data_IF_649890286968
#
_entry.id   IF_649890286968
#
_cell.length_a   1.000
_cell.length_b   1.000
_cell.length_c   1.000
_cell.angle_alpha   90.00
_cell.angle_beta   90.00
_cell.angle_gamma   90.00
#
_symmetry.space_group_name_H-M   'P 1'
#
loop_
_entity.id
_entity.type
_entity.pdbx_description
1 polymer ?
#
# COMPACT_ATOMS: atom_id res chain seq x y z
N UNK A 1 15.46 -0.65 2.35
CA UNK A 1 14.82 -1.45 0.78
C UNK A 1 15.28 -2.63 0.97
N UNK A 2 14.64 -3.42 0.04
CA UNK A 2 15.30 -4.80 -0.56
C UNK A 2 15.99 -4.68 -1.65
N UNK A 3 17.17 -5.48 -1.87
CA UNK A 3 17.77 -5.52 -3.53
C UNK A 3 16.39 -6.44 -4.76
N UNK A 4 15.70 -7.65 -4.10
CA UNK A 4 14.36 -7.98 -4.41
C UNK A 4 15.37 -9.06 -5.97
N UNK A 5 14.53 -8.62 -7.03
CA UNK A 5 15.20 -9.09 -8.34
C UNK A 5 16.08 -8.20 -9.00
N UNK A 6 16.29 -7.11 -8.34
CA UNK A 6 17.61 -6.58 -8.98
C UNK A 6 16.79 -5.77 -10.21
N UNK A 7 15.40 -5.38 -10.07
CA UNK A 7 15.05 -4.79 -10.90
C UNK A 7 14.65 -2.73 -10.35
N UNK A 8 15.07 -2.41 -11.07
CA UNK A 8 14.71 -0.64 -10.56
C UNK A 8 13.64 -0.03 -11.34
N UNK A 9 12.89 0.74 -10.90
CA UNK A 9 12.13 1.11 -11.39
C UNK A 9 12.40 3.22 -10.92
N UNK A 10 12.55 3.71 -11.74
CA UNK A 10 12.91 5.30 -11.57
C UNK A 10 11.54 5.95 -11.65
N UNK A 11 10.83 7.14 -10.45
CA UNK A 11 9.79 7.73 -10.80
C UNK A 11 10.21 9.17 -10.63
N UNK A 12 10.37 9.86 -11.79
CA UNK A 12 10.41 11.66 -11.32
C UNK A 12 9.04 12.33 -10.44
N UNK A 13 9.40 13.20 -10.19
CA UNK A 13 8.74 14.57 -9.65
C UNK A 13 7.02 14.69 -10.59
N UNK A 14 7.11 14.02 -11.53
CA UNK A 14 5.51 14.41 -12.34
C UNK A 14 5.17 12.92 -12.01
N UNK A 15 5.21 11.89 -10.57
CA UNK A 15 4.01 10.76 -10.60
C UNK A 15 3.77 10.87 -9.17
N UNK A 16 2.07 10.79 -9.18
CA UNK A 16 1.61 10.85 -8.03
C UNK A 16 2.10 9.68 -7.16
N UNK A 17 2.69 9.79 -6.13
CA UNK A 17 2.55 8.43 -5.16
C UNK A 17 1.86 7.67 -4.55
N UNK A 18 0.39 8.05 -4.75
CA UNK A 18 -0.01 7.62 -3.84
C UNK A 18 -1.00 6.80 -4.95
N UNK A 19 -0.87 7.26 -6.34
CA UNK A 19 -1.13 6.69 -7.39
C UNK A 19 -0.38 5.61 -7.90
N UNK A 20 1.00 5.82 -7.85
CA UNK A 20 1.86 4.79 -7.93
C UNK A 20 1.70 3.49 -6.62
N UNK A 21 0.92 3.74 -5.44
CA UNK A 21 1.14 2.83 -4.44
C UNK A 21 -0.31 2.20 -4.74
N UNK A 22 -1.47 3.26 -5.27
CA UNK A 22 -2.87 2.17 -5.36
C UNK A 22 -2.64 1.28 -6.44
N UNK A 23 -1.49 1.46 -7.68
CA UNK A 23 -1.93 0.76 -8.49
C UNK A 23 -1.12 -0.52 -8.09
N UNK A 24 0.22 -0.61 -7.40
CA UNK A 24 1.22 -1.67 -6.35
C UNK A 24 -0.10 -2.32 -5.41
N UNK A 25 -1.01 -1.62 -4.74
CA UNK A 25 -1.76 -2.24 -4.13
C UNK A 25 -2.86 -3.14 -4.95
N UNK A 26 -3.50 -2.38 -6.01
CA UNK A 26 -4.33 -3.36 -6.90
C UNK A 26 -3.74 -4.47 -7.44
N UNK A 27 -2.53 -4.24 -8.05
CA UNK A 27 -1.55 -5.81 -7.87
C UNK A 27 -1.59 -6.87 -7.36
N UNK A 28 -1.23 -6.59 -6.07
CA UNK A 28 -0.99 -7.38 -5.43
C UNK A 28 -2.21 -8.10 -4.42
N UNK A 29 -3.76 -6.67 -4.75
CA UNK A 29 -4.82 -7.85 -4.17
C UNK A 29 -5.46 -8.67 -5.38
N UNK A 30 -5.15 -8.22 -6.73
CA UNK A 30 -5.49 -9.07 -7.33
C UNK A 30 -4.99 -10.62 -7.73
N UNK A 31 -3.86 -10.38 -7.60
CA UNK A 31 -2.12 -11.69 -7.32
C UNK A 31 -2.65 -12.05 -6.28
N UNK A 32 -3.00 -12.35 -5.43
CA UNK A 32 -3.12 -12.67 -3.80
C UNK A 32 -4.16 -13.99 -4.30
N UNK A 33 -3.37 -15.26 -3.87
CA UNK A 33 -3.98 -16.34 -4.14
C UNK A 33 -5.44 -17.02 -3.54
N UNK A 34 -5.19 -15.68 -2.07
CA UNK A 34 -6.33 -15.90 -1.00
C UNK A 34 -6.29 -16.74 -0.14
N UNK A 35 -5.20 -17.92 -0.16
CA UNK A 35 -4.94 -18.67 1.19
C UNK A 35 -4.55 -18.05 2.80
N UNK A 36 -4.19 -17.13 2.64
CA UNK A 36 -3.90 -16.94 4.48
C UNK A 36 -4.81 -15.52 4.44
N UNK A 37 -5.71 -15.25 5.76
CA UNK A 37 -6.40 -14.22 5.06
C UNK A 37 -5.77 -13.08 5.96
N UNK A 38 -4.80 -12.36 6.22
CA UNK A 38 -4.12 -11.27 6.97
C UNK A 38 -3.97 -10.95 5.15
N UNK A 39 -3.38 -11.65 3.94
CA UNK A 39 -3.08 -11.50 2.75
C UNK A 39 -4.20 -11.57 2.02
N UNK A 40 -4.92 -12.09 1.64
CA UNK A 40 -6.26 -12.22 1.36
C UNK A 40 -6.83 -11.06 1.29
N UNK A 41 -7.65 -10.50 2.83
CA UNK A 41 -8.29 -9.67 3.45
C UNK A 41 -7.57 -7.85 3.66
N UNK A 42 -6.32 -7.87 4.01
CA UNK A 42 -5.22 -7.00 3.95
C UNK A 42 -4.58 -6.10 2.78
N UNK A 43 -4.35 -7.03 2.25
CA UNK A 43 -4.21 -6.34 0.76
C UNK A 43 -5.17 -5.87 -0.34
N UNK A 44 -6.47 -6.38 -0.50
CA UNK A 44 -8.07 -5.74 -0.52
C UNK A 44 -8.02 -4.25 0.19
N UNK A 45 -7.96 -4.62 1.59
CA UNK A 45 -8.51 -3.61 2.24
C UNK A 45 -7.24 -2.24 1.95
N UNK A 46 -6.13 -2.58 1.64
CA UNK A 46 -5.08 -1.10 2.05
C UNK A 46 -5.38 -0.51 0.13
N UNK A 47 -5.90 -1.66 -0.65
CA UNK A 47 -6.33 -1.10 -1.97
C UNK A 47 -7.80 -0.65 -2.07
N UNK A 48 -8.72 -0.98 -1.41
CA UNK A 48 -9.99 0.01 -1.18
C UNK A 48 -9.82 1.49 -0.55
N UNK A 49 -8.74 1.43 0.58
CA UNK A 49 -8.34 2.88 1.20
C UNK A 49 -8.06 3.41 0.27
N UNK A 50 -6.70 3.09 -0.39
CA UNK A 50 -6.03 3.59 -1.19
C UNK A 50 -6.73 4.44 -2.53
N UNK A 51 -8.00 3.07 -3.08
CA UNK A 51 -8.99 4.08 -4.00
C UNK A 51 -9.85 5.23 -3.40
N UNK A 52 -10.18 5.12 -2.45
CA UNK A 52 -11.28 5.93 -1.97
C UNK A 52 -10.11 7.27 -1.81
N UNK A 53 -9.08 7.20 -1.30
CA UNK A 53 -8.29 8.65 -1.14
C UNK A 53 -7.96 9.48 -2.46
N UNK A 54 -7.56 8.35 -3.32
CA UNK A 54 -7.90 8.91 -4.54
C UNK A 54 -9.22 9.49 -5.46
N UNK A 55 -10.26 8.71 -5.00
CA UNK A 55 -11.71 9.00 -5.46
C UNK A 55 -11.74 10.56 -4.80
N UNK A 56 -10.63 11.40 -3.73
CA UNK A 56 -11.14 12.47 -3.23
C UNK A 56 -11.96 12.33 -2.05
N UNK A 57 -12.24 10.95 -1.38
CA UNK A 57 -12.86 10.43 -0.29
C UNK A 57 -12.02 10.38 1.05
N UNK A 58 -10.51 10.78 1.15
CA UNK A 58 -9.86 10.30 1.92
C UNK A 58 -10.36 10.81 3.13
N UNK A 59 -10.41 9.62 4.44
CA UNK A 59 -10.52 10.52 5.73
C UNK A 59 -9.56 10.45 6.69
N UNK A 60 -9.71 11.03 7.89
CA UNK A 60 -8.98 11.18 8.97
C UNK A 60 -8.48 9.74 9.43
N UNK A 61 -7.58 9.33 9.94
CA UNK A 61 -6.92 7.86 10.10
C UNK A 61 -6.89 6.99 8.99
N UNK A 62 -6.96 7.22 7.68
CA UNK A 62 -6.80 6.31 6.49
C UNK A 62 -5.20 5.84 6.39
N UNK A 63 -4.17 7.13 7.02
CA UNK A 63 -2.71 6.97 6.96
C UNK A 63 -2.35 5.75 8.19
N UNK A 64 -2.74 5.77 9.01
CA UNK A 64 -2.66 5.18 10.10
C UNK A 64 -3.24 3.94 10.35
N UNK A 65 -4.41 4.08 9.41
CA UNK A 65 -5.25 2.34 9.03
C UNK A 65 -4.13 1.62 8.12
N UNK A 66 -3.78 2.39 7.19
CA UNK A 66 -2.62 1.39 6.14
C UNK A 66 -1.41 1.32 7.08
N UNK A 67 -0.87 2.03 7.62
CA UNK A 67 -0.05 1.53 9.11
C UNK A 67 -0.29 0.74 9.31
N UNK A 68 -1.24 0.28 10.19
CA UNK A 68 -1.75 -0.70 11.09
C UNK A 68 -2.07 -1.88 10.13
N UNK A 69 -2.41 -1.76 9.00
CA UNK A 69 -3.09 -3.23 7.86
C UNK A 69 -1.34 -3.75 7.63
N UNK A 70 -0.50 -2.94 7.49
CA UNK A 70 0.89 -3.30 6.89
C UNK A 70 1.55 -4.28 7.65
N UNK A 71 1.70 -3.83 9.08
CA UNK A 71 2.19 -4.55 10.17
C UNK A 71 1.03 -5.81 10.83
N UNK A 72 -0.18 -5.85 10.45
CA UNK A 72 -0.95 -7.00 10.46
C UNK A 72 -1.14 -7.69 9.19
N UNK A 73 -0.21 -7.74 8.27
CA UNK A 73 0.40 -8.16 7.32
C UNK A 73 1.63 -9.08 7.13
N UNK A 74 2.86 -8.01 7.74
CA UNK A 74 4.42 -8.09 7.72
C UNK A 74 4.64 -9.52 8.56
N UNK A 75 5.05 -10.36 8.23
CA UNK A 75 5.29 -11.98 8.48
C UNK A 75 4.27 -12.22 9.23
N UNK A 76 3.40 -12.15 8.84
CA UNK A 76 1.88 -13.37 9.60
C UNK A 76 1.20 -13.92 8.78
N UNK A 77 2.03 -13.88 7.12
CA UNK A 77 1.43 -14.35 6.22
C UNK A 77 2.22 -16.19 5.62
N UNK A 78 1.92 -16.75 4.95
CA UNK A 78 2.33 -18.06 4.61
C UNK A 78 3.31 -18.04 3.72
N UNK A 79 3.71 -16.94 2.55
CA UNK A 79 4.54 -16.43 1.48
C UNK A 79 4.57 -15.07 1.63
N UNK A 80 5.30 -14.92 1.29
CA UNK A 80 6.01 -13.23 1.00
C UNK A 80 5.10 -12.31 0.30
N UNK A 81 4.19 -12.51 -0.54
CA UNK A 81 3.36 -11.52 -1.19
C UNK A 81 2.78 -10.55 -0.46
N UNK A 82 2.40 -10.85 0.79
CA UNK A 82 1.87 -9.82 1.77
C UNK A 82 2.61 -8.54 2.20
N UNK A 83 4.27 -9.22 2.22
CA UNK A 83 5.77 -8.18 2.48
C UNK A 83 5.64 -7.72 2.26
N UNK A 84 5.42 -8.17 0.53
CA UNK A 84 5.99 -7.13 -0.43
C UNK A 84 5.17 -6.41 -1.18
N UNK A 85 3.57 -5.67 -0.36
CA UNK A 85 2.87 -4.88 -0.36
C UNK A 85 3.16 -3.73 0.94
N UNK A 86 3.32 -5.31 1.64
CA UNK A 86 3.37 -4.11 3.05
C UNK A 86 4.36 -2.93 3.48
N UNK A 87 5.64 -3.72 2.86
CA UNK A 87 7.22 -2.87 2.63
C UNK A 87 7.05 -1.48 2.15
N UNK A 88 6.51 -2.08 0.59
CA UNK A 88 5.86 -0.34 -0.24
C UNK A 88 5.30 0.90 0.68
N UNK A 89 4.00 0.35 1.43
CA UNK A 89 2.77 0.74 2.13
C UNK A 89 4.01 1.26 3.27
N UNK A 90 4.77 0.80 3.99
CA UNK A 90 5.34 1.86 5.14
C UNK A 90 6.27 2.69 4.35
N UNK A 91 6.89 1.79 3.48
CA UNK A 91 8.04 2.91 2.73
C UNK A 91 7.38 4.25 2.20
N UNK A 92 6.41 4.55 1.51
CA UNK A 92 5.20 5.51 0.86
C UNK A 92 5.10 6.25 1.64
N UNK A 93 4.51 5.97 2.91
CA UNK A 93 3.72 6.57 4.05
C UNK A 93 5.08 7.13 4.88
N UNK A 94 6.19 7.11 4.75
CA UNK A 94 7.28 7.30 5.40
C UNK A 94 7.89 8.07 4.42
N UNK A 95 7.69 8.08 3.50
CA UNK A 95 8.83 9.49 2.51
C UNK A 95 8.01 10.15 1.69
N UNK A 96 6.37 10.29 1.53
CA UNK A 96 5.65 11.09 1.14
C UNK A 96 4.31 11.23 2.09
N UNK A 97 4.22 11.28 2.91
CA UNK A 97 3.37 11.26 4.24
C UNK A 97 2.34 12.33 3.52
N UNK A 98 2.97 13.77 3.33
CA UNK A 98 2.16 14.89 2.87
C UNK A 98 1.58 14.64 1.22
N UNK A 99 1.96 14.06 0.52
CA UNK A 99 1.04 13.71 -0.19
C UNK A 99 -0.05 12.66 -0.04
N UNK A 100 -0.29 12.17 0.56
CA UNK A 100 -1.33 11.03 1.28
C UNK A 100 -2.15 11.83 1.93
N UNK A 101 -1.52 12.67 2.81
CA UNK A 101 -2.50 13.76 3.74
C UNK A 101 -2.99 15.01 2.83
N UNK A 102 -3.06 15.19 1.72
CA UNK A 102 -3.22 15.77 0.44
C UNK A 102 -4.72 15.23 -0.04
N UNK A 103 -5.12 14.26 0.09
CA UNK A 103 -6.37 13.20 -0.14
C UNK A 103 -6.83 12.85 0.80
N UNK A 104 -6.90 13.85 2.39
CA UNK A 104 -7.15 13.70 3.59
C UNK A 104 -8.57 14.80 3.11
N UNK A 105 -9.81 14.65 3.39
CA UNK A 105 -10.83 15.77 3.58
C UNK A 105 -10.75 16.14 5.17
N UNK A 106 -10.76 17.61 5.44
CA UNK A 106 -10.92 17.88 6.76
C UNK A 106 -12.44 18.28 7.16
#
# INVERSE_FOLDING_TARGET
>A
SMLGSGGVIVMDETVDMVKALTNLAHFYSHESCGQCSPCREGTGWSHKILKRMLAGEGRPGDIEQLEKNADHMMGKTICVLADALAMPIQSYLKKFRKEFEAYIKM
#
